data_IF_785914352268
#
_entry.id   IF_785914352268
#
_cell.length_a   1.000
_cell.length_b   1.000
_cell.length_c   1.000
_cell.angle_alpha   90.00
_cell.angle_beta   90.00
_cell.angle_gamma   90.00
#
_symmetry.space_group_name_H-M   'P 1'
#
loop_
_entity.id
_entity.type
_entity.pdbx_description
1 polymer ?
#
# COMPACT_ATOMS: atom_id res chain seq x y z
N UNK A 1 -12.80 -7.35 2.24
CA UNK A 1 -11.41 -6.10 2.60
C UNK A 1 -10.79 -6.41 1.55
N UNK A 2 -10.21 -5.13 1.29
CA UNK A 2 -8.79 -5.67 0.21
C UNK A 2 -7.68 -5.75 0.44
N UNK A 3 -6.77 -6.68 -0.03
CA UNK A 3 -5.30 -7.20 0.39
C UNK A 3 -4.66 -5.64 0.07
N UNK A 4 -3.88 -5.67 0.87
CA UNK A 4 -2.79 -4.81 0.91
C UNK A 4 -1.44 -5.01 -0.19
N UNK A 5 -1.30 -3.73 -1.22
CA UNK A 5 0.30 -4.15 -2.11
C UNK A 5 0.96 -4.19 -1.22
N UNK A 6 1.53 -5.26 -0.98
CA UNK A 6 2.65 -5.73 -0.02
C UNK A 6 3.88 -5.85 -0.65
N UNK A 7 4.92 -4.91 -0.69
CA UNK A 7 6.41 -5.08 -0.83
C UNK A 7 7.29 -5.95 -0.53
N UNK A 8 7.92 -6.66 -0.72
CA UNK A 8 8.50 -7.95 -0.46
C UNK A 8 9.98 -8.67 -1.19
N UNK A 9 10.54 -9.17 -0.63
CA UNK A 9 11.97 -9.64 -1.56
C UNK A 9 11.56 -10.80 -2.45
N UNK A 10 11.56 -10.78 -3.67
CA UNK A 10 10.92 -11.78 -4.50
C UNK A 10 11.53 -12.94 -4.27
N UNK A 11 12.12 -13.22 -3.85
CA UNK A 11 12.35 -14.66 -3.29
C UNK A 11 11.08 -15.12 -2.18
N UNK A 12 10.19 -14.44 -1.43
CA UNK A 12 9.19 -14.86 -0.72
C UNK A 12 7.83 -15.07 -1.30
N UNK A 13 8.02 -15.08 -3.08
CA UNK A 13 6.73 -15.05 -3.61
C UNK A 13 7.06 -16.04 -4.65
N UNK A 14 6.08 -16.38 -5.16
CA UNK A 14 6.40 -17.42 -6.26
C UNK A 14 6.56 -16.92 -7.73
N UNK A 15 7.23 -17.74 -8.16
CA UNK A 15 7.96 -17.07 -9.56
C UNK A 15 6.58 -16.76 -10.87
N UNK A 16 6.13 -17.34 -10.07
CA UNK A 16 4.81 -16.30 -11.65
C UNK A 16 4.26 -15.68 -11.28
N UNK A 17 3.54 -15.32 -9.62
CA UNK A 17 3.60 -13.73 -8.85
C UNK A 17 4.46 -12.50 -9.32
N UNK A 18 5.78 -13.25 -9.27
CA UNK A 18 6.85 -11.99 -9.90
C UNK A 18 7.06 -11.78 -10.64
N UNK A 19 7.28 -12.68 -11.72
CA UNK A 19 7.21 -12.16 -13.10
C UNK A 19 5.58 -11.55 -13.46
N UNK A 20 4.76 -11.74 -12.64
CA UNK A 20 3.47 -10.95 -12.92
C UNK A 20 3.71 -9.43 -12.63
N UNK A 21 4.68 -9.51 -11.40
CA UNK A 21 4.30 -7.80 -10.77
C UNK A 21 5.41 -7.07 -11.47
N UNK A 22 6.45 -7.93 -12.06
CA UNK A 22 7.64 -7.42 -12.82
C UNK A 22 7.17 -6.98 -13.97
N UNK A 23 6.31 -7.86 -15.07
CA UNK A 23 5.70 -7.28 -16.08
C UNK A 23 4.56 -5.95 -15.92
N UNK A 24 4.18 -6.03 -15.02
CA UNK A 24 3.49 -4.84 -15.05
C UNK A 24 4.41 -3.47 -14.76
N UNK A 25 5.45 -3.71 -13.64
CA UNK A 25 6.54 -3.14 -13.39
C UNK A 25 7.24 -2.17 -14.73
N UNK A 26 7.56 -2.90 -15.44
CA UNK A 26 8.24 -3.28 -16.54
C UNK A 26 7.44 -2.00 -17.53
N UNK A 27 6.09 -2.51 -18.10
CA UNK A 27 5.05 -2.55 -18.90
C UNK A 27 4.80 -0.99 -18.48
N UNK A 28 4.56 -0.36 -17.26
CA UNK A 28 4.67 0.99 -16.83
C UNK A 28 5.84 2.09 -16.80
N UNK A 29 7.03 1.63 -16.92
CA UNK A 29 8.36 2.05 -16.96
C UNK A 29 8.32 2.38 -18.07
N UNK A 30 7.61 1.37 -19.46
CA UNK A 30 8.58 1.56 -20.64
C UNK A 30 7.11 2.18 -21.44
N UNK A 31 6.11 2.64 -20.65
CA UNK A 31 5.00 3.73 -20.96
C UNK A 31 4.51 2.61 -21.99
N UNK A 32 4.12 1.51 -21.81
CA UNK A 32 3.35 0.53 -23.19
C UNK A 32 2.02 0.30 -21.91
N UNK A 33 0.96 1.17 -22.35
CA UNK A 33 -0.55 1.85 -21.43
C UNK A 33 -0.99 0.87 -21.98
N UNK A 34 -1.16 0.58 -23.34
CA UNK A 34 -2.60 -0.11 -24.09
C UNK A 34 -2.36 -1.93 -23.24
N UNK A 35 -1.05 -2.33 -23.20
CA UNK A 35 -0.78 -3.80 -22.63
C UNK A 35 -0.64 -4.05 -21.00
N UNK A 36 -0.04 -2.56 -20.95
CA UNK A 36 -0.22 -2.32 -19.17
C UNK A 36 -1.75 -2.48 -18.36
N UNK A 37 -2.74 -1.94 -19.31
CA UNK A 37 -4.26 -1.93 -19.15
C UNK A 37 -4.79 -3.29 -19.14
N UNK A 38 -4.49 -3.84 -20.02
CA UNK A 38 -4.74 -5.34 -20.59
C UNK A 38 -4.09 -6.34 -19.52
N UNK A 39 -2.99 -6.06 -19.10
CA UNK A 39 -2.82 -7.16 -18.05
C UNK A 39 -3.46 -6.67 -16.67
N UNK A 40 -3.61 -5.23 -16.30
CA UNK A 40 -4.34 -4.59 -15.18
C UNK A 40 -5.78 -5.27 -14.82
N UNK A 41 -6.29 -5.74 -16.04
CA UNK A 41 -7.71 -6.25 -16.11
C UNK A 41 -7.64 -7.38 -15.86
N UNK A 42 -6.90 -8.23 -16.01
CA UNK A 42 -6.62 -9.99 -15.51
C UNK A 42 -6.27 -9.92 -14.25
N UNK A 43 -5.52 -9.29 -14.10
CA UNK A 43 -5.10 -9.06 -12.39
C UNK A 43 -4.89 -7.28 -11.88
N UNK A 44 -5.95 -7.09 -11.24
CA UNK A 44 -6.20 -5.96 -11.06
C UNK A 44 -5.79 -5.75 -9.16
N UNK A 45 -5.29 -6.73 -8.83
CA UNK A 45 -4.60 -7.19 -7.58
C UNK A 45 -3.12 -6.66 -7.79
N UNK A 46 -2.70 -5.92 -8.89
CA UNK A 46 -1.08 -5.42 -9.01
C UNK A 46 -1.85 -3.86 -9.29
N UNK A 47 -2.51 -3.60 -9.26
CA UNK A 47 -2.78 -2.10 -9.46
C UNK A 47 -1.51 -1.09 -8.67
N UNK A 48 -1.61 -1.65 -7.65
CA UNK A 48 -1.01 -0.73 -6.52
C UNK A 48 0.71 -1.37 -6.13
N UNK A 49 0.80 -2.25 -7.06
CA UNK A 49 2.12 -3.09 -6.77
C UNK A 49 3.38 -1.77 -7.43
N UNK A 50 4.25 -2.04 -7.00
CA UNK A 50 5.75 -1.38 -7.23
C UNK A 50 6.75 -2.87 -7.80
N UNK A 51 7.81 -2.24 -8.47
CA UNK A 51 8.93 -3.95 -8.66
C UNK A 51 9.27 -3.56 -7.37
N UNK A 52 9.88 -4.78 -6.98
CA UNK A 52 10.02 -6.25 -5.46
C UNK A 52 11.88 -6.00 -6.14
N UNK A 53 12.26 -5.32 -4.76
CA UNK A 53 13.52 -5.97 -4.39
C UNK A 53 14.06 -7.03 -4.51
N UNK A 54 15.28 -7.74 -5.14
CA UNK A 54 15.76 -8.94 -5.09
C UNK A 54 15.81 -9.43 -3.66
N UNK A 55 16.90 -8.49 -3.06
CA UNK A 55 17.49 -8.79 -1.73
C UNK A 55 17.59 -7.51 -0.96
N UNK A 56 18.09 -7.80 0.08
CA UNK A 56 18.57 -6.93 1.22
C UNK A 56 19.38 -5.83 -0.14
N UNK A 57 20.12 -6.05 -1.31
CA UNK A 57 21.60 -5.08 -1.59
C UNK A 57 20.52 -4.23 -2.29
N UNK A 58 19.23 -4.19 -2.92
CA UNK A 58 18.42 -3.55 -3.72
C UNK A 58 17.61 -2.33 -3.28
N UNK A 59 17.44 -2.82 -1.86
CA UNK A 59 16.60 -1.99 -0.94
C UNK A 59 16.69 -0.59 -0.63
N UNK A 60 17.97 0.20 -0.95
CA UNK A 60 18.74 1.82 -0.97
C UNK A 60 17.92 1.93 -2.41
N UNK A 61 18.26 0.67 -3.76
CA UNK A 61 17.15 1.81 -4.81
C UNK A 61 15.97 1.54 -5.23
N UNK A 62 15.31 1.17 -4.29
CA UNK A 62 13.91 0.58 -4.23
C UNK A 62 13.42 2.41 -4.21
N UNK A 63 12.18 2.66 -5.51
CA UNK A 63 11.52 3.80 -5.78
C UNK A 63 10.12 4.06 -5.20
N UNK A 64 9.20 2.45 -5.25
CA UNK A 64 8.13 2.10 -5.10
C UNK A 64 7.07 2.96 -5.54
N UNK A 65 7.50 3.16 -7.10
CA UNK A 65 6.54 3.87 -8.31
C UNK A 65 5.40 2.56 -8.27
N UNK A 66 4.14 2.93 -8.12
CA UNK A 66 2.74 2.19 -8.75
C UNK A 66 2.60 2.45 -10.09
N UNK A 67 1.94 2.28 -11.19
CA UNK A 67 1.74 2.14 -12.41
C UNK A 67 0.77 3.87 -12.06
N UNK A 68 0.64 4.01 -11.46
CA UNK A 68 0.10 5.92 -11.30
C UNK A 68 1.09 6.56 -11.21
N UNK A 69 2.04 6.31 -10.59
CA UNK A 69 3.38 7.14 -10.75
C UNK A 69 3.90 7.15 -11.62
N UNK A 70 3.85 6.15 -12.90
CA UNK A 70 4.82 5.63 -14.02
C UNK A 70 3.86 6.29 -15.09
N UNK A 71 2.53 6.63 -15.43
CA UNK A 71 1.67 7.26 -15.78
C UNK A 71 1.68 8.50 -15.84
N UNK A 72 1.94 9.15 -14.37
CA UNK A 72 2.37 10.87 -14.36
C UNK A 72 3.82 10.91 -15.14
N UNK A 73 4.57 10.12 -14.38
CA UNK A 73 6.01 10.32 -15.05
C UNK A 73 6.40 10.28 -16.49
N UNK A 74 5.57 9.49 -17.25
CA UNK A 74 5.46 8.79 -18.72
C UNK A 74 4.48 9.77 -19.40
N UNK A 75 3.91 11.17 -18.85
CA UNK A 75 2.56 12.30 -19.34
C UNK A 75 1.92 11.58 -20.01
N UNK A 76 1.45 9.98 -19.52
CA UNK A 76 0.44 9.30 -20.27
C UNK A 76 -0.56 10.26 -20.88
N UNK A 77 -1.96 9.45 -21.21
CA UNK A 77 -3.11 10.21 -22.08
C UNK A 77 -3.90 9.81 -20.70
N UNK A 78 -5.39 11.11 -21.11
CA UNK A 78 -6.33 11.57 -19.88
C UNK A 78 -6.92 9.23 -19.90
N UNK A 79 -7.40 9.17 -21.14
CA UNK A 79 -7.73 7.50 -20.88
C UNK A 79 -7.01 6.42 -20.12
N UNK A 80 -5.31 6.62 -19.86
CA UNK A 80 -4.97 5.70 -18.95
C UNK A 80 -5.06 5.84 -17.55
N UNK A 81 -5.81 7.33 -17.21
CA UNK A 81 -5.24 7.69 -16.09
C UNK A 81 -7.10 7.26 -15.72
N UNK A 82 -7.96 7.68 -16.54
CA UNK A 82 -9.30 7.10 -16.13
C UNK A 82 -9.31 5.44 -15.98
N UNK A 83 -8.82 4.33 -16.84
CA UNK A 83 -8.45 3.34 -16.59
C UNK A 83 -7.78 3.25 -15.45
N UNK A 84 -6.53 3.64 -15.20
CA UNK A 84 -6.38 2.95 -13.55
C UNK A 84 -7.05 3.25 -12.56
N UNK A 85 -7.91 4.08 -12.42
CA UNK A 85 -8.66 4.83 -11.29
C UNK A 85 -9.44 4.21 -11.24
N UNK A 86 -10.07 3.68 -12.25
CA UNK A 86 -11.45 2.81 -12.72
C UNK A 86 -10.91 1.49 -11.98
N UNK A 87 -9.94 1.05 -12.20
CA UNK A 87 -8.72 0.13 -11.33
C UNK A 87 -8.40 -0.02 -10.14
N UNK A 88 -8.69 0.91 -9.80
CA UNK A 88 -8.57 1.50 -7.67
C UNK A 88 -7.51 1.53 -7.86
N UNK A 89 -6.36 2.43 -8.92
CA UNK A 89 -5.35 3.00 -8.54
C UNK A 89 -5.39 3.88 -7.39
N UNK A 90 -4.35 3.41 -6.19
CA UNK A 90 -4.65 4.99 -5.13
C UNK A 90 -3.72 6.36 -5.51
N UNK A 91 -4.44 7.14 -4.99
CA UNK A 91 -4.14 8.77 -5.08
C UNK A 91 -3.45 9.01 -3.85
N UNK A 92 -3.58 8.27 -3.36
CA UNK A 92 -2.95 8.12 -1.47
C UNK A 92 -1.24 7.54 -1.31
N UNK A 93 -1.00 6.93 -2.23
CA UNK A 93 0.23 6.30 -2.06
C UNK A 93 1.32 6.57 -2.71
N UNK A 94 2.43 6.88 -1.61
CA UNK A 94 3.42 7.73 -1.53
C UNK A 94 4.20 7.20 -2.17
N UNK A 95 5.51 6.85 -2.91
CA UNK A 95 6.84 6.72 -3.31
C UNK A 95 7.93 6.89 -1.83
N UNK A 96 9.07 6.08 -2.76
CA UNK A 96 10.50 6.30 -1.39
C UNK A 96 10.05 7.73 -0.93
N UNK A 97 10.42 8.54 -1.64
CA UNK A 97 10.69 9.79 -1.74
C UNK A 97 9.57 10.18 -0.38
N UNK A 98 8.45 10.01 -0.44
CA UNK A 98 6.97 10.58 0.17
C UNK A 98 6.26 11.40 -0.83
N UNK A 99 6.69 11.18 -2.26
CA UNK A 99 5.46 12.11 -3.01
C UNK A 99 4.65 10.88 -3.47
N UNK A 100 3.25 11.71 -3.93
CA UNK A 100 1.84 10.93 -4.58
C UNK A 100 2.32 11.42 -5.97
N UNK A 101 1.32 10.25 -6.59
CA UNK A 101 1.28 10.46 -8.19
C UNK A 101 0.82 12.25 -8.35
N UNK A 102 -0.11 12.43 -7.40
CA UNK A 102 -0.46 14.51 -7.65
C UNK A 102 1.00 14.99 -7.56
N UNK A 103 2.24 14.59 -6.87
CA UNK A 103 2.55 15.56 -6.32
C UNK A 103 3.69 15.67 -7.02
N UNK A 104 4.16 14.47 -8.14
CA UNK A 104 4.79 14.13 -9.29
C UNK A 104 4.56 14.79 -10.38
N UNK A 105 3.32 15.19 -10.86
CA UNK A 105 2.17 15.54 -11.42
C UNK A 105 2.42 17.19 -11.60
N UNK A 106 2.22 17.28 -10.60
CA UNK A 106 2.18 19.13 -10.26
C UNK A 106 3.74 19.36 -10.76
N UNK A 107 4.91 19.06 -9.91
CA UNK A 107 5.89 19.51 -10.58
C UNK A 107 6.19 19.09 -11.74
N UNK A 108 5.80 17.69 -12.42
CA UNK A 108 6.42 17.99 -14.34
C UNK A 108 5.45 18.64 -15.17
N UNK A 109 4.53 19.15 -14.71
CA UNK A 109 3.70 20.59 -15.29
C UNK A 109 2.72 19.42 -15.77
N UNK A 110 2.06 18.77 -15.32
CA UNK A 110 1.20 17.74 -16.11
C UNK A 110 -0.08 18.81 -16.16
N UNK A 111 -1.13 18.19 -16.92
CA UNK A 111 -2.30 19.19 -17.47
C UNK A 111 -3.32 19.01 -15.90
N UNK A 112 -4.08 20.21 -15.85
CA UNK A 112 -4.71 20.69 -14.83
C UNK A 112 -5.89 19.56 -14.73
N UNK A 113 -6.84 18.85 -15.87
CA UNK A 113 -7.34 17.62 -15.69
C UNK A 113 -7.43 17.08 -15.16
N UNK A 114 -5.88 16.45 -15.49
CA UNK A 114 -5.43 15.32 -15.44
C UNK A 114 -4.93 15.44 -13.51
N UNK A 115 -4.43 16.42 -12.85
CA UNK A 115 -4.38 16.61 -11.88
C UNK A 115 -5.61 16.69 -11.20
N UNK A 116 -6.36 17.14 -11.10
CA UNK A 116 -7.80 17.12 -10.48
C UNK A 116 -8.09 15.69 -10.65
N UNK A 117 -7.95 14.91 -11.78
CA UNK A 117 -8.15 13.27 -11.36
C UNK A 117 -7.99 12.56 -10.44
N UNK A 118 -6.47 12.92 -10.43
CA UNK A 118 -5.63 11.96 -9.23
C UNK A 118 -5.57 12.69 -8.20
N UNK A 119 -5.85 14.02 -7.61
CA UNK A 119 -6.11 14.74 -6.39
C UNK A 119 -6.16 14.12 -5.06
N UNK A 120 -5.56 13.93 -3.97
CA UNK A 120 -6.20 13.03 -3.03
C UNK A 120 -7.36 14.04 -2.57
N UNK A 121 -8.33 12.85 -2.07
CA UNK A 121 -9.90 13.81 -1.53
C UNK A 121 -9.33 14.47 -0.82
N UNK A 122 -9.99 15.60 -0.53
CA UNK A 122 -9.98 16.73 0.44
C UNK A 122 -10.15 16.35 1.89
N UNK A 123 -10.96 15.18 2.17
CA UNK A 123 -11.43 14.75 3.38
C UNK A 123 -10.14 14.14 4.12
N UNK A 124 -9.42 13.53 3.23
CA UNK A 124 -7.93 12.68 3.32
C UNK A 124 -7.05 14.01 3.92
N UNK A 125 -6.73 14.72 2.51
CA UNK A 125 -5.84 15.87 2.98
C UNK A 125 -5.74 16.97 4.43
N UNK A 126 -7.20 17.01 4.60
CA UNK A 126 -7.53 17.67 6.25
C UNK A 126 -7.47 16.50 7.21
N UNK A 127 -6.89 15.15 7.43
CA UNK A 127 -6.94 14.51 8.50
C UNK A 127 -5.18 14.31 8.35
N UNK A 128 -4.30 14.37 7.07
CA UNK A 128 -2.98 14.37 7.66
C UNK A 128 -1.94 13.96 8.33
N UNK A 129 -2.48 14.66 9.50
CA UNK A 129 -1.42 15.17 10.87
C UNK A 129 -2.02 13.67 11.52
N UNK A 130 -3.62 13.18 11.45
CA UNK A 130 -4.30 12.48 12.20
C UNK A 130 -3.52 10.96 11.54
N UNK A 131 -3.61 10.98 10.63
CA UNK A 131 -3.60 9.69 9.77
C UNK A 131 -1.70 8.88 10.05
N UNK A 132 -0.88 10.23 10.00
CA UNK A 132 0.19 10.32 10.49
C UNK A 132 0.85 9.54 11.68
N UNK A 133 0.37 10.28 12.86
CA UNK A 133 0.07 9.94 14.11
C UNK A 133 -0.62 8.37 14.00
N UNK A 134 -1.70 7.76 13.23
CA UNK A 134 -2.22 6.59 13.82
C UNK A 134 -0.85 5.19 12.89
N UNK A 135 -0.33 6.27 11.90
CA UNK A 135 0.63 5.05 11.06
C UNK A 135 1.85 4.98 11.65
N UNK A 136 2.40 5.82 12.49
CA UNK A 136 3.53 5.91 13.46
C UNK A 136 2.95 4.30 14.29
N UNK A 137 1.61 4.63 15.17
CA UNK A 137 1.24 3.50 16.14
C UNK A 137 0.73 2.62 15.23
N UNK A 138 0.31 2.36 13.91
CA UNK A 138 0.67 1.00 13.69
C UNK A 138 1.92 0.48 13.14
N UNK A 139 2.66 0.93 12.74
CA UNK A 139 4.11 0.22 12.39
C UNK A 139 4.77 -0.01 13.90
N UNK A 140 4.69 0.88 14.85
CA UNK A 140 4.93 0.42 16.03
C UNK A 140 4.24 -1.22 16.65
N UNK A 141 2.91 -0.82 16.28
CA UNK A 141 1.98 -2.42 16.57
C UNK A 141 2.59 -3.40 16.06
N UNK A 142 2.52 -3.15 14.96
CA UNK A 142 3.77 -4.30 13.78
C UNK A 142 4.92 -4.49 13.93
N UNK A 143 5.54 -4.11 14.42
CA UNK A 143 6.88 -4.30 14.65
C UNK A 143 7.14 -4.88 16.33
N UNK A 144 6.31 -4.62 16.78
CA UNK A 144 6.58 -5.33 18.41
C UNK A 144 5.70 -6.51 18.14
N UNK A 145 5.59 -7.28 17.16
CA UNK A 145 4.67 -8.32 16.98
C UNK A 145 5.48 -9.70 16.15
N UNK A 146 6.23 -8.62 14.51
CA UNK A 146 6.81 -9.35 13.84
C UNK A 146 7.71 -8.86 13.06
N UNK A 147 8.78 -7.90 13.93
CA UNK A 147 9.71 -6.93 13.32
C UNK A 147 10.75 -8.23 12.72
N UNK A 148 11.26 -9.43 13.16
CA UNK A 148 12.02 -10.29 13.15
C UNK A 148 12.04 -10.67 11.24
N UNK A 149 10.17 -11.15 11.08
CA UNK A 149 9.91 -11.60 10.27
C UNK A 149 9.99 -10.17 8.51
N UNK A 150 10.08 -8.87 9.54
CA UNK A 150 10.13 -7.70 8.47
C UNK A 150 11.61 -7.55 7.89
N UNK A 151 12.33 -7.88 8.77
CA UNK A 151 14.31 -8.25 8.55
C UNK A 151 14.24 -9.16 7.58
N UNK A 152 13.44 -10.36 7.94
CA UNK A 152 14.13 -11.69 7.04
C UNK A 152 13.16 -11.61 5.56
N UNK A 153 12.01 -10.69 5.65
CA UNK A 153 11.17 -10.55 4.24
C UNK A 153 11.58 -9.23 3.15
N UNK A 154 11.87 -8.61 3.87
CA UNK A 154 12.20 -6.92 3.68
C UNK A 154 10.60 -6.62 3.28
N UNK A 155 9.74 -6.71 3.90
CA UNK A 155 8.50 -5.98 3.77
C UNK A 155 8.33 -4.94 4.38
N UNK A 156 8.17 -4.21 3.04
CA UNK A 156 7.35 -2.30 3.36
C UNK A 156 6.17 -2.63 4.63
N UNK A 157 6.42 -1.24 5.56
CA UNK A 157 4.93 -1.24 6.53
C UNK A 157 4.08 -0.82 5.61
N UNK A 158 2.99 -0.82 5.96
CA UNK A 158 1.72 -0.02 5.33
C UNK A 158 1.85 1.35 5.93
N UNK A 159 1.43 2.12 4.40
CA UNK A 159 0.48 3.40 4.64
C UNK A 159 -0.51 3.52 5.20
N UNK A 160 -1.14 4.26 6.00
CA UNK A 160 -2.15 4.48 6.62
C UNK A 160 -3.03 4.89 5.66
N UNK A 161 -2.67 6.10 5.33
CA UNK A 161 -3.51 6.84 3.71
C UNK A 161 -4.33 6.03 2.77
N UNK A 162 -4.19 4.85 2.54
CA UNK A 162 -4.93 3.64 2.29
C UNK A 162 -5.94 3.01 3.00
N UNK A 163 -6.01 3.17 3.93
CA UNK A 163 -7.19 2.79 4.76
C UNK A 163 -8.12 4.14 4.63
N UNK A 164 -7.70 5.31 4.12
CA UNK A 164 -8.28 6.24 4.46
C UNK A 164 -9.55 6.42 3.16
N UNK A 165 -8.37 5.89 1.61
CA UNK A 165 -9.07 5.84 0.69
C UNK A 165 -10.08 4.40 0.16
N UNK A 166 -9.85 3.25 0.52
CA UNK A 166 -10.13 2.10 0.62
C UNK A 166 -10.98 2.06 1.67
N UNK A 167 -11.24 2.22 3.27
CA UNK A 167 -12.18 1.58 3.85
C UNK A 167 -11.49 0.75 4.93
N UNK A 168 -10.49 -0.41 4.47
CA UNK A 168 -10.17 -1.65 5.08
C UNK A 168 -9.39 -2.19 4.21
N UNK A 169 -8.13 -2.36 5.44
CA UNK A 169 -7.26 -3.44 4.47
C UNK A 169 -6.80 -4.84 4.76
N UNK A 170 -6.17 -6.07 4.29
CA UNK A 170 -5.63 -6.86 5.04
C UNK A 170 -3.91 -6.74 4.66
N UNK A 171 -3.24 -6.73 5.74
CA UNK A 171 -1.77 -6.56 5.29
C UNK A 171 -1.10 -8.41 5.94
N UNK A 172 -1.06 -8.85 4.92
CA UNK A 172 -0.36 -10.46 4.81
C UNK A 172 1.33 -10.21 5.33
N UNK A 173 1.59 -11.29 6.34
CA UNK A 173 2.82 -10.57 6.65
C UNK A 173 3.86 -12.46 6.19
N UNK A 174 4.42 -12.34 5.00
CA UNK A 174 4.99 -13.65 5.20
C UNK A 174 5.98 -13.98 6.12
N UNK A 175 5.43 -15.52 5.97
CA UNK A 175 6.03 -16.58 7.18
C UNK A 175 4.96 -16.39 8.58
N UNK A 176 4.47 -15.35 8.52
CA UNK A 176 3.66 -15.55 9.84
C UNK A 176 2.47 -15.88 9.50
N UNK A 177 1.56 -17.18 9.02
CA UNK A 177 0.50 -17.53 8.18
C UNK A 177 -0.39 -16.87 9.08
N UNK A 178 -0.51 -15.98 8.36
CA UNK A 178 -1.30 -14.17 9.76
C UNK A 178 -1.22 -13.32 8.50
N UNK A 179 -2.22 -12.65 9.23
CA UNK A 179 -2.20 -11.29 8.96
C UNK A 179 -2.47 -9.82 9.92
N UNK A 180 -2.78 -8.69 9.64
CA UNK A 180 -2.97 -7.36 10.38
C UNK A 180 -4.39 -7.27 9.52
N UNK A 181 -5.22 -6.79 9.82
CA UNK A 181 -6.98 -6.45 9.77
C UNK A 181 -6.74 -5.28 9.84
N UNK A 182 -6.65 -4.42 9.19
CA UNK A 182 -6.63 -2.71 9.48
C UNK A 182 -8.17 -2.08 9.22
N UNK A 183 -8.92 -1.47 10.20
CA UNK A 183 -10.36 -0.71 10.16
C UNK A 183 -10.49 0.34 10.49
N UNK A 184 -10.90 1.26 10.06
CA UNK A 184 -11.68 2.91 10.31
C UNK A 184 -12.31 2.30 11.69
N UNK A 185 -12.13 2.94 12.87
CA UNK A 185 -12.61 2.22 14.37
C UNK A 185 -14.14 3.14 14.40
N UNK A 186 -15.61 2.49 14.99
CA UNK A 186 -16.70 3.09 15.21
C UNK A 186 -16.17 5.05 15.55
N UNK A 187 -17.78 5.40 15.33
CA UNK A 187 -17.70 6.84 15.56
C UNK A 187 -16.41 7.70 15.54
N UNK A 188 -15.48 7.70 14.16
CA UNK A 188 -14.06 8.42 13.78
C UNK A 188 -13.39 8.68 15.37
N UNK A 189 -12.74 7.43 16.31
CA UNK A 189 -11.90 6.46 17.23
C UNK A 189 -11.17 6.43 17.00
N UNK A 190 -10.41 6.80 15.64
CA UNK A 190 -8.85 6.38 15.00
C UNK A 190 -9.35 5.13 14.68
N UNK A 191 -8.34 3.78 14.36
CA UNK A 191 -8.22 2.65 14.02
C UNK A 191 -8.11 1.53 14.84
N UNK A 192 -8.85 0.39 14.09
CA UNK A 192 -9.20 -0.93 14.86
C UNK A 192 -7.71 -2.04 13.86
N UNK A 193 -7.23 -2.73 14.28
CA UNK A 193 -6.24 -3.35 14.28
C UNK A 193 -6.45 -4.68 14.63
N UNK A 194 -6.55 -6.11 13.91
CA UNK A 194 -6.84 -7.24 14.18
C UNK A 194 -5.50 -8.10 14.09
N UNK A 195 -4.86 -8.87 14.51
CA UNK A 195 -3.95 -9.67 14.12
C UNK A 195 -3.61 -11.13 14.74
N UNK A 196 -3.45 -12.01 13.73
CA UNK A 196 -3.81 -13.51 14.26
C UNK A 196 -2.81 -14.30 13.13
N UNK A 197 -2.19 -15.15 14.01
CA UNK A 197 -1.48 -16.25 12.86
C UNK A 197 -2.10 -17.82 12.90
N UNK A 198 -2.29 -18.55 12.00
CA UNK A 198 -3.32 -19.52 12.13
C UNK A 198 -2.40 -20.76 12.68
N UNK A 199 -0.98 -20.57 13.23
CA UNK A 199 -0.54 -21.73 13.88
C UNK A 199 -0.25 -21.64 15.03
N UNK A 200 -0.37 -20.55 15.32
CA UNK A 200 -0.38 -20.70 16.81
C UNK A 200 -1.86 -20.22 17.72
N UNK A 201 -2.51 -20.90 17.79
CA UNK A 201 -4.20 -20.65 18.45
C UNK A 201 -3.83 -19.81 19.88
N UNK A 202 -4.71 -19.29 19.91
CA UNK A 202 -5.03 -18.07 20.95
C UNK A 202 -3.76 -16.07 20.57
N UNK A 203 -2.99 -16.67 19.71
CA UNK A 203 -2.49 -15.54 18.86
C UNK A 203 -3.09 -14.70 18.62
N UNK A 204 -4.48 -14.56 18.58
CA UNK A 204 -5.58 -12.87 18.10
C UNK A 204 -5.36 -12.32 19.35
N UNK A 205 -4.76 -10.78 19.07
CA UNK A 205 -5.21 -9.69 19.32
C UNK A 205 -5.96 -8.68 19.09
N UNK A 206 -6.33 -7.54 19.26
CA UNK A 206 -7.22 -6.90 19.16
C UNK A 206 -6.80 -5.20 19.70
N UNK A 207 -6.31 -4.33 18.94
CA UNK A 207 -5.72 -3.20 19.02
C UNK A 207 -6.43 -2.02 18.97
N UNK A 208 -6.84 -0.88 19.89
CA UNK A 208 -7.63 0.41 18.94
C UNK A 208 -6.21 1.12 18.99
N UNK A 209 -5.78 1.77 18.09
CA UNK A 209 -5.06 3.08 17.55
C UNK A 209 -6.03 4.68 17.74
N UNK A 210 -5.46 5.54 18.20
CA UNK A 210 -6.08 6.68 18.38
C UNK A 210 -5.60 7.61 17.89
N UNK A 211 -6.26 8.93 16.96
CA UNK A 211 -6.15 9.87 16.14
C UNK A 211 -4.15 10.44 16.59
N UNK A 212 -3.91 10.53 17.89
CA UNK A 212 -2.54 10.62 18.34
C UNK A 212 -1.70 9.72 18.18
N UNK A 213 -2.25 8.26 17.66
CA UNK A 213 -0.71 6.87 17.34
C UNK A 213 -1.09 6.05 18.59
N UNK A 214 -1.68 6.51 19.84
CA UNK A 214 -1.69 5.82 20.88
C UNK A 214 -2.43 4.55 20.93
N UNK A 215 -1.41 3.54 20.76
CA UNK A 215 -2.16 2.02 20.80
C UNK A 215 -2.63 1.71 22.44
N UNK A 216 -3.74 1.16 22.42
CA UNK A 216 -4.50 -0.05 23.43
C UNK A 216 -4.97 -1.06 23.09
N UNK A 217 -4.87 -1.88 23.75
CA UNK A 217 -5.22 -3.28 23.65
C UNK A 217 -6.70 -3.43 23.99
N UNK A 218 -7.55 -4.29 23.76
CA UNK A 218 -8.97 -4.33 23.59
C UNK A 218 -9.22 -5.59 23.92
N UNK A 219 -8.57 -6.97 23.20
CA UNK A 219 -9.00 -8.51 23.30
C UNK A 219 -7.53 -8.90 23.03
N UNK A 220 -7.66 -9.87 23.70
CA UNK A 220 -6.58 -10.99 23.39
C UNK A 220 -6.88 -12.63 23.13
N UNK A 221 -6.03 -13.70 23.12
CA UNK A 221 -6.27 -15.39 23.17
C UNK A 221 -7.46 -15.37 22.27
N UNK A 222 -7.48 -14.90 21.31
CA UNK A 222 -8.72 -15.68 19.84
C UNK A 222 -8.02 -16.18 19.12
N UNK A 223 -8.75 -16.91 18.06
CA UNK A 223 -8.50 -17.43 17.20
C UNK A 223 -8.60 -16.84 16.25
#
# INVERSE_FOLDING_TARGET
MEDYPIIVFATQLRDDHVQSIENVARLAEQHQWQDLIKVLRDRYDLINMCSLPKDQSDLPNLTLLTPLHHAVIGKAPKEVFEELLKLHASRTYKNKEGLTAYDIGKSNGLDEDILKMIEIPEEIRKQEIEIKNMEEGLHKLILDRVEHLIQETGIQLPQLSYLFEFGSFLYHVPLMYGSFSVKKAKKDKGIMVESWSRIVGGSGQRHRINKKGKIKLKAEGFM
#
